data_IF_154573982542
#
_entry.id   IF_154573982542
#
_cell.length_a   1.000
_cell.length_b   1.000
_cell.length_c   1.000
_cell.angle_alpha   90.00
_cell.angle_beta   90.00
_cell.angle_gamma   90.00
#
_symmetry.space_group_name_H-M   'P 1'
#
loop_
_entity.id
_entity.type
_entity.pdbx_description
1 polymer ?
#
# COMPACT_ATOMS: atom_id res chain seq x y z
N UNK A 1 -6.08 11.81 -4.83
CA UNK A 1 -5.11 11.13 -6.38
C UNK A 1 -4.44 9.84 -5.42
N UNK A 2 -4.31 8.74 -5.67
CA UNK A 2 -3.84 7.67 -5.04
C UNK A 2 -2.89 6.95 -6.76
N UNK A 3 -1.23 6.71 -6.36
CA UNK A 3 -1.17 5.97 -7.21
C UNK A 3 -1.23 4.21 -7.04
N UNK A 4 -1.13 3.61 -6.01
CA UNK A 4 -1.47 2.30 -6.21
C UNK A 4 -2.58 1.55 -4.85
N UNK A 5 -3.30 1.46 -5.70
CA UNK A 5 -4.42 0.56 -4.89
C UNK A 5 -4.87 -1.19 -4.74
N UNK A 6 -4.29 -1.45 -3.24
CA UNK A 6 -4.62 -2.69 -2.98
C UNK A 6 -5.56 -2.96 -2.45
N UNK A 7 -6.20 -3.94 -3.05
CA UNK A 7 -7.63 -4.62 -2.00
C UNK A 7 -6.96 -6.25 -2.09
N UNK A 8 -7.38 -6.20 -0.79
CA UNK A 8 -7.30 -7.36 -0.32
C UNK A 8 -9.11 -8.15 0.43
N UNK A 9 -8.90 -9.30 0.79
CA UNK A 9 -10.00 -9.50 0.97
C UNK A 9 -10.11 -11.28 1.20
N UNK A 10 -10.86 -11.28 2.77
CA UNK A 10 -10.89 -12.30 2.99
C UNK A 10 -12.25 -13.19 1.93
N UNK A 11 -12.64 -14.96 2.23
CA UNK A 11 -13.73 -14.88 1.07
C UNK A 11 -15.13 -14.32 1.60
N UNK A 12 -16.04 -14.16 1.15
CA UNK A 12 -17.25 -13.85 1.55
C UNK A 12 -18.49 -13.80 0.25
N UNK A 13 -19.53 -13.74 -0.21
CA UNK A 13 -20.25 -14.23 -1.30
C UNK A 13 -20.63 -12.68 -1.71
N UNK A 14 -20.24 -11.63 -1.83
CA UNK A 14 -20.27 -10.46 -2.31
C UNK A 14 -19.13 -10.12 -2.98
N UNK A 15 -18.90 -10.20 -4.80
CA UNK A 15 -17.65 -9.84 -5.05
C UNK A 15 -17.58 -9.74 -6.67
N UNK A 16 -17.43 -8.40 -7.34
CA UNK A 16 -17.02 -7.83 -8.53
C UNK A 16 -15.69 -7.86 -9.00
N UNK A 17 -14.66 -8.32 -7.78
CA UNK A 17 -13.22 -8.00 -8.46
C UNK A 17 -12.72 -8.89 -7.24
N UNK A 18 -11.39 -9.12 -8.15
CA UNK A 18 -10.41 -10.42 -7.98
C UNK A 18 -9.43 -10.29 -7.08
N UNK A 19 -9.10 -10.30 -5.54
CA UNK A 19 -8.42 -10.07 -4.52
C UNK A 19 -6.87 -10.12 -5.30
N UNK A 20 -6.08 -9.54 -4.53
CA UNK A 20 -4.45 -9.88 -4.68
C UNK A 20 -4.24 -10.51 -3.83
N UNK A 21 -3.55 -11.66 -4.11
CA UNK A 21 -2.63 -12.58 -3.37
C UNK A 21 -1.63 -12.36 -2.83
N UNK A 22 -0.75 -11.10 -3.77
CA UNK A 22 0.72 -11.13 -2.75
C UNK A 22 1.37 -9.51 -4.22
N UNK A 23 1.52 -8.73 -3.46
CA UNK A 23 2.34 -7.61 -4.32
C UNK A 23 3.96 -7.87 -3.90
N UNK A 24 4.83 -7.31 -4.93
CA UNK A 24 5.76 -7.23 -4.05
C UNK A 24 6.78 -6.01 -5.50
N UNK A 25 6.68 -4.77 -4.53
CA UNK A 25 7.43 -3.69 -4.83
C UNK A 25 9.04 -3.65 -4.36
N UNK A 26 9.55 -3.80 -5.18
CA UNK A 26 11.13 -3.07 -5.01
C UNK A 26 11.88 -2.40 -6.57
N UNK A 27 12.83 -1.67 -5.77
CA UNK A 27 13.44 -1.15 -6.85
C UNK A 27 12.39 0.10 -7.38
N UNK A 28 11.49 0.61 -6.59
CA UNK A 28 10.84 1.71 -7.22
C UNK A 28 10.71 3.09 -6.76
N UNK A 29 10.26 4.07 -7.52
CA UNK A 29 10.25 5.43 -7.26
C UNK A 29 8.57 5.69 -7.20
N UNK A 30 8.62 6.42 -5.70
CA UNK A 30 6.45 6.84 -6.00
C UNK A 30 6.62 8.39 -5.58
N UNK A 31 6.52 9.29 -6.49
CA UNK A 31 6.96 10.81 -6.24
C UNK A 31 5.89 11.46 -6.35
N UNK A 32 5.25 12.82 -6.04
CA UNK A 32 4.55 13.98 -5.76
C UNK A 32 3.29 13.34 -6.02
N UNK A 33 2.97 12.23 -5.07
CA UNK A 33 1.22 12.05 -5.04
C UNK A 33 1.29 12.73 -3.50
N UNK A 34 -0.29 12.55 -3.32
CA UNK A 34 -0.67 12.76 -1.87
C UNK A 34 -0.70 11.51 -0.94
N UNK A 35 -0.84 9.88 -1.96
CA UNK A 35 -1.05 8.71 -1.04
C UNK A 35 0.01 8.26 -2.30
N UNK A 36 0.62 7.53 -1.53
CA UNK A 36 1.66 6.36 -2.60
C UNK A 36 0.58 4.96 -2.66
N UNK A 37 0.67 4.33 -1.54
CA UNK A 37 0.19 3.14 -1.80
C UNK A 37 -1.30 2.80 -0.39
N UNK A 38 -2.45 2.70 -1.10
CA UNK A 38 -3.16 2.32 0.15
C UNK A 38 -3.23 0.85 -0.24
N UNK A 39 -4.00 0.44 1.04
CA UNK A 39 -3.65 -0.55 1.38
C UNK A 39 -5.22 -1.54 1.74
N UNK A 40 -5.94 -2.64 2.49
CA UNK A 40 -7.02 -2.97 2.78
C UNK A 40 -6.80 -4.21 3.92
N UNK A 41 -5.58 -3.94 4.01
CA UNK A 41 -5.05 -5.73 4.11
C UNK A 41 -4.54 -6.21 5.69
N UNK A 42 -4.87 -5.19 6.41
CA UNK A 42 -4.83 -4.95 8.26
C UNK A 42 -5.75 -6.26 8.78
N UNK A 43 -5.53 -7.33 9.15
CA UNK A 43 -6.74 -8.20 10.63
C UNK A 43 -7.07 -9.53 9.52
N UNK A 44 -7.06 -9.88 8.47
CA UNK A 44 -7.64 -11.00 8.03
C UNK A 44 -7.61 -11.27 6.60
N UNK A 45 -6.77 -10.33 6.06
CA UNK A 45 -6.42 -10.87 4.37
C UNK A 45 -5.28 -12.01 4.08
N UNK A 46 -5.48 -12.51 3.44
CA UNK A 46 -4.73 -13.59 3.04
C UNK A 46 -3.05 -12.97 1.60
N UNK A 47 -3.38 -12.03 2.25
CA UNK A 47 -2.20 -11.23 1.15
C UNK A 47 -1.22 -10.80 1.60
N UNK A 48 0.08 -11.26 1.18
CA UNK A 48 1.30 -11.03 1.01
C UNK A 48 1.64 -9.61 0.77
N UNK A 49 2.43 -8.51 1.41
CA UNK A 49 2.32 -7.31 0.74
C UNK A 49 3.90 -6.91 1.27
N UNK A 50 4.77 -6.91 0.58
CA UNK A 50 6.29 -7.01 0.51
C UNK A 50 7.05 -5.33 -0.09
N UNK A 51 7.84 -4.50 0.12
CA UNK A 51 7.88 -3.17 -0.44
C UNK A 51 9.59 -3.11 -0.31
N UNK A 52 10.50 -3.18 -0.66
CA UNK A 52 11.99 -3.11 -0.66
C UNK A 52 12.28 -1.97 -1.74
N UNK A 53 13.73 -1.84 -1.04
CA UNK A 53 14.36 -0.60 -1.97
C UNK A 53 13.76 0.30 -3.04
N UNK A 54 12.48 0.73 -2.27
CA UNK A 54 11.71 1.80 -2.47
C UNK A 54 11.73 3.66 -2.34
N UNK A 55 11.71 4.31 -2.56
CA UNK A 55 11.35 5.75 -2.11
C UNK A 55 10.10 6.13 -2.91
N UNK A 56 9.75 6.87 -1.62
CA UNK A 56 8.67 7.98 -1.83
C UNK A 56 9.30 9.68 -1.63
N UNK A 57 9.01 10.34 -2.88
CA UNK A 57 9.29 11.59 -2.75
C UNK A 57 8.02 12.87 -2.66
N UNK A 58 8.18 13.81 -1.78
CA UNK A 58 7.13 14.58 -1.74
C UNK A 58 5.78 13.82 -1.71
N UNK A 59 5.74 12.87 -0.81
CA UNK A 59 4.11 12.47 -0.75
C UNK A 59 3.34 12.80 0.79
N UNK A 60 2.22 12.96 1.29
CA UNK A 60 2.28 13.06 2.25
C UNK A 60 1.79 11.70 3.21
N UNK A 61 1.60 10.60 2.58
CA UNK A 61 1.29 9.15 3.73
C UNK A 61 1.91 8.47 2.47
N UNK A 62 3.13 7.30 2.83
CA UNK A 62 3.91 6.43 1.75
C UNK A 62 2.46 5.40 1.69
N UNK A 63 2.51 4.56 2.97
CA UNK A 63 1.73 3.64 3.10
C UNK A 63 0.52 3.98 4.23
N UNK A 64 -0.47 3.50 3.70
CA UNK A 64 -2.23 3.57 4.39
C UNK A 64 -2.38 2.36 4.18
N UNK A 65 -3.06 1.83 5.43
CA UNK A 65 -4.18 1.20 5.42
C UNK A 65 -5.39 1.96 5.18
N UNK A 66 -6.62 1.01 4.41
CA UNK A 66 -7.52 2.33 4.74
C UNK A 66 -9.14 1.20 5.54
N UNK A 67 -8.75 0.61 5.76
CA UNK A 67 -9.86 -0.12 6.43
C UNK A 67 -9.81 0.48 7.94
N UNK A 68 -8.69 0.08 8.87
CA UNK A 68 -8.64 0.68 9.18
C UNK A 68 -7.92 2.35 9.79
N UNK A 69 -7.91 2.65 8.79
CA UNK A 69 -7.75 4.08 8.62
C UNK A 69 -6.17 4.39 9.27
N UNK A 70 -5.11 3.43 9.13
CA UNK A 70 -4.23 3.53 9.79
C UNK A 70 -3.19 4.21 8.67
N UNK A 71 -1.72 5.04 9.19
CA UNK A 71 -0.61 5.31 8.20
C UNK A 71 0.37 4.20 8.77
N UNK A 72 0.78 3.50 8.12
CA UNK A 72 1.68 2.19 8.29
C UNK A 72 3.09 2.48 8.09
N UNK A 73 3.39 3.60 7.08
CA UNK A 73 4.84 4.29 6.70
C UNK A 73 4.35 5.23 6.56
N UNK A 74 4.79 6.60 6.99
CA UNK A 74 4.84 8.05 6.76
C UNK A 74 5.31 8.37 5.40
N UNK A 75 4.50 9.33 5.39
CA UNK A 75 5.04 10.43 4.15
C UNK A 75 6.08 11.30 4.53
N UNK A 76 6.60 11.76 3.81
CA UNK A 76 7.57 13.26 3.65
C UNK A 76 7.87 14.06 2.59
N UNK A 77 9.03 14.61 2.60
CA UNK A 77 9.91 15.05 1.83
C UNK A 77 10.92 14.00 0.61
N UNK A 78 10.97 12.88 1.53
CA UNK A 78 12.03 11.74 0.89
C UNK A 78 11.88 10.40 2.07
N UNK A 79 11.43 9.32 1.89
CA UNK A 79 10.86 8.31 2.66
C UNK A 79 11.45 6.94 1.77
N UNK A 80 12.61 6.61 2.20
CA UNK A 80 13.61 5.39 1.73
C UNK A 80 12.92 3.72 2.76
N UNK A 81 12.29 3.09 1.56
CA UNK A 81 12.07 1.91 2.30
C UNK A 81 13.28 0.59 2.07
N UNK A 82 14.29 0.04 3.09
CA UNK A 82 15.30 -0.54 2.59
C UNK A 82 15.24 -1.89 3.60
N UNK A 83 14.13 -2.78 3.50
CA UNK A 83 14.10 -3.96 4.52
C UNK A 83 14.80 -4.79 3.75
#
# INVERSE_FOLDING_TARGET
MQDIVIVGRARGPISNSQPVGSLLLTDALIANTPTGIVTSLYTENSTSFLVQNTGFFNIKNAIIDNVVSKTLVAGGDEVFLDN
#
